data_IF_145880561617
#
_entry.id   IF_145880561617
#
_cell.length_a   1.000
_cell.length_b   1.000
_cell.length_c   1.000
_cell.angle_alpha   90.00
_cell.angle_beta   90.00
_cell.angle_gamma   90.00
#
_symmetry.space_group_name_H-M   'P 1'
#
loop_
_entity.id
_entity.type
_entity.pdbx_description
1 polymer ?
#
# COMPACT_ATOMS: atom_id res chain seq x y z
N UNK A 1 -29.90 -7.16 38.53
CA UNK A 1 -28.29 -6.19 37.11
C UNK A 1 -27.77 -5.33 37.76
N UNK A 2 -26.85 -5.40 37.76
CA UNK A 2 -25.35 -4.23 38.50
C UNK A 2 -25.68 -3.21 37.51
N UNK A 3 -26.31 -1.88 38.37
CA UNK A 3 -26.06 -0.25 37.62
C UNK A 3 -24.93 0.07 37.45
N UNK A 4 -24.88 0.36 36.27
CA UNK A 4 -23.19 1.11 35.48
C UNK A 4 -23.08 2.00 36.10
N UNK A 5 -22.42 2.53 36.68
CA UNK A 5 -21.72 3.42 37.26
C UNK A 5 -21.44 4.67 36.57
N UNK A 6 -21.63 5.74 36.52
CA UNK A 6 -20.50 6.85 36.24
C UNK A 6 -18.93 6.92 35.56
N UNK A 7 -18.17 5.57 37.37
CA UNK A 7 -17.21 6.02 36.55
C UNK A 7 -16.95 4.47 36.02
N UNK A 8 -17.48 3.69 36.06
CA UNK A 8 -17.20 2.29 35.12
C UNK A 8 -17.42 2.95 33.93
N UNK A 9 -18.80 4.06 33.52
CA UNK A 9 -18.43 4.59 31.96
C UNK A 9 -17.08 4.75 31.53
N UNK A 10 -16.88 5.82 32.65
CA UNK A 10 -15.14 6.25 32.36
C UNK A 10 -14.20 6.00 31.92
N UNK A 11 -14.24 4.53 32.76
CA UNK A 11 -13.13 3.33 32.63
C UNK A 11 -13.50 2.77 30.94
N UNK A 12 -14.43 2.33 30.76
CA UNK A 12 -14.84 1.99 29.23
C UNK A 12 -14.48 3.08 28.18
N UNK A 13 -14.94 4.25 28.55
CA UNK A 13 -14.62 5.11 27.60
C UNK A 13 -12.60 5.17 27.48
N UNK A 14 -12.15 5.45 28.40
CA UNK A 14 -10.61 5.25 28.51
C UNK A 14 -9.67 4.41 28.16
N UNK A 15 -10.13 2.76 28.35
CA UNK A 15 -10.13 2.07 27.53
C UNK A 15 -10.38 1.84 26.26
N UNK A 16 -11.36 2.46 25.82
CA UNK A 16 -11.58 2.34 24.12
C UNK A 16 -10.91 3.14 23.63
N UNK A 17 -10.51 4.22 24.13
CA UNK A 17 -9.56 5.64 23.61
C UNK A 17 -7.92 5.22 23.36
N UNK A 18 -7.63 3.88 24.82
CA UNK A 18 -6.18 3.37 24.81
C UNK A 18 -5.72 2.19 23.75
N UNK A 19 -7.32 1.40 23.45
CA UNK A 19 -7.00 0.59 22.31
C UNK A 19 -7.31 1.19 20.89
N UNK A 20 -8.00 1.77 20.44
CA UNK A 20 -8.55 2.82 19.68
C UNK A 20 -8.00 3.99 19.00
N UNK A 21 -7.21 4.44 19.63
CA UNK A 21 -7.08 5.98 19.14
C UNK A 21 -7.73 6.85 19.16
N UNK A 22 -7.67 8.25 18.22
CA UNK A 22 -8.44 9.15 18.49
C UNK A 22 -8.57 9.22 16.31
N UNK A 23 -8.07 8.48 15.84
CA UNK A 23 -7.72 8.83 14.43
C UNK A 23 -7.94 7.62 13.62
N UNK A 24 -8.60 6.40 14.41
CA UNK A 24 -8.37 5.14 13.95
C UNK A 24 -9.22 5.03 12.28
N UNK A 25 -10.11 5.81 12.13
CA UNK A 25 -10.82 6.15 10.73
C UNK A 25 -10.24 6.61 9.45
N UNK A 26 -9.00 7.21 9.40
CA UNK A 26 -8.46 6.87 8.42
C UNK A 26 -7.15 6.33 8.59
N UNK A 27 -6.52 5.74 9.46
CA UNK A 27 -6.08 4.62 9.28
C UNK A 27 -6.55 3.12 9.07
N UNK A 28 -7.68 2.88 9.65
CA UNK A 28 -8.39 1.82 8.72
C UNK A 28 -8.88 1.75 7.72
N UNK A 29 -9.43 2.90 7.51
CA UNK A 29 -9.93 3.38 5.90
C UNK A 29 -8.73 2.90 4.63
N UNK A 30 -7.00 3.61 5.73
CA UNK A 30 -6.19 3.26 4.18
C UNK A 30 -5.86 1.94 4.53
N UNK A 31 -5.83 1.35 5.35
CA UNK A 31 -5.56 -0.05 5.67
C UNK A 31 -6.40 -0.86 4.86
N UNK A 32 -7.60 -0.70 4.45
CA UNK A 32 -8.62 -1.30 3.94
C UNK A 32 -8.26 -1.06 2.72
N UNK A 33 -7.89 -0.07 1.76
CA UNK A 33 -7.52 0.28 0.90
C UNK A 33 -6.64 -0.53 -0.04
N UNK A 34 -5.31 -0.32 1.04
CA UNK A 34 -3.89 -1.17 0.50
C UNK A 34 -4.18 -2.51 0.66
N UNK A 35 -4.98 -2.97 1.24
CA UNK A 35 -5.05 -4.68 1.26
C UNK A 35 -5.87 -5.12 0.53
N UNK A 36 -6.99 -4.44 0.02
CA UNK A 36 -8.22 -5.01 -0.50
C UNK A 36 -8.49 -3.79 -1.75
N UNK A 37 -9.27 -2.60 -1.18
CA UNK A 37 -9.40 -1.94 -2.49
C UNK A 37 -8.65 -1.72 -4.13
N UNK A 38 -7.28 -1.55 -3.56
CA UNK A 38 -6.45 -1.49 -4.59
C UNK A 38 -6.40 -3.02 -5.98
N UNK A 39 -6.53 -3.88 -5.31
CA UNK A 39 -6.63 -5.19 -6.27
C UNK A 39 -8.45 -5.37 -6.65
N UNK A 40 -8.85 -5.02 -6.15
CA UNK A 40 -10.74 -4.82 -6.79
C UNK A 40 -10.91 -4.17 -7.34
N UNK A 41 -9.78 -2.97 -7.62
CA UNK A 41 -10.34 -2.08 -8.75
C UNK A 41 -9.15 -2.10 -9.86
N UNK A 42 -8.12 -3.42 -9.68
CA UNK A 42 -7.59 -3.85 -10.54
C UNK A 42 -8.35 -4.69 -11.17
N UNK A 43 -8.91 -5.68 -10.39
CA UNK A 43 -9.55 -7.12 -11.15
C UNK A 43 -10.93 -6.78 -11.70
N UNK A 44 -11.62 -5.18 -11.46
CA UNK A 44 -12.92 -4.75 -12.52
C UNK A 44 -12.19 -4.09 -13.66
N UNK A 45 -10.84 -3.73 -13.94
CA UNK A 45 -10.31 -3.78 -15.41
C UNK A 45 -10.35 -4.81 -15.81
N UNK A 46 -9.45 -5.32 -15.24
CA UNK A 46 -9.07 -7.02 -15.69
C UNK A 46 -8.55 -7.25 -16.72
N UNK A 47 -8.67 -6.36 -18.15
CA UNK A 47 -8.21 -6.72 -19.49
C UNK A 47 -8.27 -5.08 -20.28
N UNK A 48 -6.66 -5.21 -20.47
CA UNK A 48 -6.39 -4.16 -21.47
C UNK A 48 -5.92 -4.15 -22.99
N UNK A 49 -6.96 -3.92 -23.95
CA UNK A 49 -6.58 -3.97 -25.34
C UNK A 49 -5.84 -2.75 -25.59
N UNK A 50 -4.94 -3.68 -26.25
CA UNK A 50 -3.92 -2.42 -27.46
C UNK A 50 -3.91 -2.40 -28.47
N UNK A 51 -4.36 -1.17 -29.30
CA UNK A 51 -4.57 -1.33 -30.98
C UNK A 51 -3.14 -0.79 -31.06
N UNK A 52 -2.44 -2.24 -31.56
CA UNK A 52 -1.40 -2.21 -32.78
C UNK A 52 -1.51 -2.19 -34.33
N UNK A 53 -1.29 -1.50 -34.93
CA UNK A 53 -1.85 -1.39 -36.44
C UNK A 53 -1.59 -2.66 -37.28
N UNK A 54 -0.20 -3.73 -36.66
CA UNK A 54 0.18 -4.88 -37.10
C UNK A 54 -0.18 -6.08 -36.57
N UNK A 55 -0.22 -5.67 -35.15
CA UNK A 55 -0.89 -6.88 -34.27
C UNK A 55 -1.36 -6.32 -32.75
N UNK A 56 -3.09 -6.55 -32.81
CA UNK A 56 -3.36 -6.01 -31.90
C UNK A 56 -3.55 -6.96 -30.54
N UNK A 57 -3.19 -6.62 -29.22
CA UNK A 57 -2.63 -7.52 -28.76
C UNK A 57 -3.70 -7.28 -27.16
N UNK A 58 -4.12 -7.73 -26.33
CA UNK A 58 -4.16 -7.23 -25.14
C UNK A 58 -3.46 -7.61 -23.57
N UNK A 59 -3.55 -6.87 -22.88
CA UNK A 59 -2.73 -6.97 -21.56
C UNK A 59 -3.71 -7.39 -20.89
N UNK A 60 -3.77 -8.56 -19.94
CA UNK A 60 -4.22 -9.69 -18.94
C UNK A 60 -3.99 -8.73 -17.72
N UNK A 61 -4.36 -8.11 -16.20
CA UNK A 61 -3.82 -7.85 -14.85
C UNK A 61 -4.00 -8.79 -14.14
N UNK A 62 -3.01 -8.92 -13.64
CA UNK A 62 -3.28 -10.01 -12.41
C UNK A 62 -2.86 -9.28 -10.97
N UNK A 63 -2.15 -9.61 -9.75
CA UNK A 63 -2.04 -9.28 -8.57
C UNK A 63 -0.93 -8.01 -8.51
N UNK A 64 -1.63 -7.09 -7.71
CA UNK A 64 -1.06 -5.89 -7.21
C UNK A 64 -0.17 -5.83 -5.95
N UNK A 65 0.67 -5.81 -6.40
CA UNK A 65 2.11 -5.86 -5.62
C UNK A 65 2.33 -4.02 -4.57
N UNK A 66 2.44 -3.96 -3.58
CA UNK A 66 2.42 -3.04 -3.08
C UNK A 66 4.31 -2.96 -2.07
N UNK A 67 5.30 -2.53 -2.98
CA UNK A 67 6.46 -3.20 -2.47
C UNK A 67 6.87 -4.37 -3.01
N UNK A 68 7.54 -4.63 -3.60
CA UNK A 68 7.90 -5.70 -4.78
C UNK A 68 8.44 -6.70 -3.72
N UNK A 69 7.97 -7.96 -4.04
CA UNK A 69 8.44 -9.58 -2.93
C UNK A 69 9.56 -9.51 -2.78
N UNK A 70 9.89 -9.41 -3.99
CA UNK A 70 11.80 -9.85 -4.37
C UNK A 70 12.63 -9.01 -3.69
N UNK A 71 12.32 -7.55 -3.06
CA UNK A 71 12.91 -6.49 -2.89
C UNK A 71 13.49 -7.49 -1.51
N UNK A 72 14.68 -7.20 -0.85
CA UNK A 72 15.15 -6.96 0.26
C UNK A 72 14.52 -5.86 1.29
N UNK A 73 13.61 -5.04 0.58
CA UNK A 73 13.10 -4.31 1.39
C UNK A 73 11.97 -4.23 1.55
N UNK A 74 11.28 -3.57 2.90
CA UNK A 74 9.97 -4.07 3.67
C UNK A 74 9.11 -2.99 3.59
N UNK A 75 8.97 -1.67 3.10
CA UNK A 75 8.73 -0.42 3.41
C UNK A 75 8.55 0.27 2.25
N UNK A 76 8.62 1.47 2.48
CA UNK A 76 9.03 3.42 1.59
C UNK A 76 10.00 3.54 1.55
N UNK A 77 10.25 3.64 -0.27
CA UNK A 77 11.95 3.69 -0.40
C UNK A 77 12.41 4.46 -1.72
N UNK A 78 13.00 4.66 -1.54
CA UNK A 78 13.46 5.77 -2.82
C UNK A 78 14.57 5.04 -3.60
N UNK A 79 14.71 5.26 -4.87
CA UNK A 79 15.69 5.06 -5.93
C UNK A 79 16.12 6.37 -6.12
N UNK A 80 17.57 6.46 -5.49
CA UNK A 80 18.66 7.49 -5.61
C UNK A 80 18.89 7.55 -7.21
N UNK A 81 19.74 8.88 -7.72
CA UNK A 81 20.30 8.69 -9.03
C UNK A 81 21.31 7.69 -9.69
N UNK A 82 21.96 7.25 -8.67
CA UNK A 82 22.49 6.20 -8.76
C UNK A 82 21.96 4.48 -9.26
N UNK A 83 20.54 5.02 -8.86
CA UNK A 83 20.11 3.48 -9.10
C UNK A 83 19.99 2.61 -7.47
N UNK A 84 20.54 3.28 -6.38
CA UNK A 84 20.32 2.38 -5.17
C UNK A 84 19.27 2.49 -4.79
N UNK A 85 18.22 1.73 -4.12
CA UNK A 85 17.30 1.43 -3.51
C UNK A 85 17.85 2.12 -1.64
N UNK A 86 17.18 2.89 -1.22
CA UNK A 86 16.95 2.58 -0.03
C UNK A 86 15.73 3.37 0.98
N UNK A 87 15.93 2.59 2.03
CA UNK A 87 14.40 2.81 2.97
C UNK A 87 14.23 3.98 3.53
N UNK A 88 13.15 5.11 3.29
CA UNK A 88 13.61 6.39 3.62
C UNK A 88 12.21 6.07 5.11
N UNK A 89 12.51 7.16 5.85
CA UNK A 89 11.51 7.17 7.45
C UNK A 89 10.98 8.77 6.87
N UNK A 90 10.05 8.87 7.88
CA UNK A 90 9.17 10.04 7.31
C UNK A 90 9.65 11.53 7.57
N UNK A 91 10.99 11.49 8.86
CA UNK A 91 11.39 12.56 9.20
C UNK A 91 12.83 13.15 8.01
N UNK A 92 13.10 12.11 7.56
CA UNK A 92 14.59 12.34 6.04
C UNK A 92 13.49 12.59 4.84
N UNK A 93 12.29 12.03 4.80
CA UNK A 93 11.24 12.74 3.61
C UNK A 93 11.23 14.16 3.98
N UNK A 94 10.59 14.18 5.21
CA UNK A 94 10.45 15.90 5.05
C UNK A 94 11.58 16.87 4.98
N UNK A 95 12.98 16.40 5.96
CA UNK A 95 13.99 17.12 5.88
C UNK A 95 14.43 17.37 3.90
N UNK A 96 14.16 16.54 3.57
CA UNK A 96 14.91 16.46 2.09
C UNK A 96 13.62 16.79 0.82
N UNK A 97 12.48 17.07 1.35
CA UNK A 97 11.47 17.87 0.67
C UNK A 97 11.01 16.50 -0.46
N UNK A 98 11.02 15.05 0.23
CA UNK A 98 10.65 14.13 -0.77
C UNK A 98 8.98 13.36 -0.37
N UNK A 99 8.67 12.69 -1.31
CA UNK A 99 7.49 12.31 -1.02
C UNK A 99 7.62 10.64 -0.75
N UNK A 100 6.92 10.54 1.36
CA UNK A 100 6.52 9.61 1.84
C UNK A 100 5.94 8.62 0.63
N UNK A 101 6.74 7.66 -0.09
CA UNK A 101 5.80 6.81 -0.82
C UNK A 101 6.08 5.32 -0.89
N UNK A 102 5.55 4.42 -1.58
CA UNK A 102 5.90 3.00 -1.86
C UNK A 102 5.49 2.72 -2.92
N UNK A 103 6.70 2.19 -3.67
CA UNK A 103 6.34 1.33 -5.11
C UNK A 103 5.25 0.46 -5.47
N UNK A 104 4.41 0.72 -6.18
CA UNK A 104 3.12 -0.30 -6.32
C UNK A 104 4.10 -0.83 -7.89
N UNK A 105 3.64 -2.28 -8.21
CA UNK A 105 3.99 -3.05 -9.58
C UNK A 105 2.96 -3.88 -9.16
N UNK A 106 2.23 -4.29 -10.49
CA UNK A 106 1.26 -5.04 -11.48
C UNK A 106 1.86 -5.83 -11.93
N UNK A 107 1.24 -7.64 -11.92
CA UNK A 107 1.37 -8.41 -12.99
C UNK A 107 0.56 -8.58 -14.27
N UNK A 108 1.10 -8.11 -15.51
CA UNK A 108 0.99 -8.38 -16.25
C UNK A 108 1.50 -9.22 -17.29
N UNK A 109 0.36 -9.91 -18.24
CA UNK A 109 0.15 -11.09 -19.10
C UNK A 109 -0.23 -10.43 -20.34
N UNK A 110 0.68 -10.62 -20.93
CA UNK A 110 0.56 -10.68 -22.74
C UNK A 110 0.17 -11.55 -23.27
N UNK A 111 -1.37 -11.12 -24.16
CA UNK A 111 -2.00 -12.12 -24.72
C UNK A 111 -2.39 -11.75 -26.40
N UNK A 112 -1.06 -12.21 -26.48
CA UNK A 112 -1.12 -12.47 -28.53
C UNK A 112 -1.47 -13.37 -29.17
N UNK A 113 -2.44 -12.92 -29.98
CA UNK A 113 -3.33 -14.56 -30.79
C UNK A 113 -4.07 -15.02 -30.08
N UNK A 114 -4.63 -14.71 -28.73
CA UNK A 114 -5.09 -15.84 -27.78
C UNK A 114 -3.98 -16.55 -27.21
N UNK A 115 -2.75 -16.30 -27.18
CA UNK A 115 -1.57 -16.72 -26.23
C UNK A 115 -1.03 -16.19 -25.36
N UNK A 116 -1.26 -16.51 -24.14
CA UNK A 116 -0.87 -15.78 -22.74
C UNK A 116 0.87 -16.35 -23.03
N UNK A 117 1.59 -14.92 -23.07
CA UNK A 117 3.00 -15.13 -22.90
C UNK A 117 3.65 -14.92 -20.72
N UNK A 118 4.69 -14.66 -20.97
CA UNK A 118 4.98 -14.90 -19.74
C UNK A 118 4.72 -13.76 -18.93
N UNK A 119 4.25 -13.95 -17.65
CA UNK A 119 3.85 -12.53 -16.94
C UNK A 119 4.90 -12.30 -16.21
N UNK A 120 5.07 -10.92 -16.23
CA UNK A 120 5.99 -9.82 -16.09
C UNK A 120 5.52 -9.08 -14.93
N UNK A 121 6.15 -8.85 -13.64
CA UNK A 121 6.11 -7.84 -12.97
C UNK A 121 6.45 -6.29 -13.12
N UNK A 122 5.27 -5.59 -13.83
CA UNK A 122 5.60 -4.57 -13.79
C UNK A 122 5.24 -2.99 -12.87
N UNK A 123 6.59 -2.29 -12.89
CA UNK A 123 5.97 -1.01 -11.98
C UNK A 123 5.07 -0.38 -12.63
N UNK A 124 4.09 0.14 -11.51
CA UNK A 124 3.39 0.89 -12.11
C UNK A 124 3.02 2.63 -12.00
N UNK A 125 3.64 2.93 -10.65
CA UNK A 125 3.83 3.68 -10.07
C UNK A 125 4.32 3.93 -8.35
N UNK A 126 3.67 4.94 -7.59
CA UNK A 126 4.15 5.24 -6.17
C UNK A 126 2.94 5.41 -5.33
N UNK A 127 2.79 4.96 -4.38
CA UNK A 127 1.32 5.17 -3.26
C UNK A 127 1.94 6.48 -2.06
N UNK A 128 1.77 7.30 -1.63
CA UNK A 128 1.67 8.05 -0.74
C UNK A 128 1.51 6.97 0.65
N UNK A 129 2.15 7.13 1.09
CA UNK A 129 2.50 5.86 3.06
C UNK A 129 1.20 6.96 3.62
N UNK A 130 0.49 6.66 4.60
CA UNK A 130 0.05 7.19 5.31
C UNK A 130 0.75 6.98 6.91
N UNK A 131 1.30 8.01 7.88
CA UNK A 131 1.90 8.01 9.10
C UNK A 131 1.09 6.77 9.91
N UNK A 132 1.72 6.14 10.18
CA UNK A 132 1.22 5.05 11.28
C UNK A 132 -0.14 3.99 10.86
N UNK A 133 0.07 4.02 9.22
CA UNK A 133 -0.29 2.95 9.07
C UNK A 133 0.40 1.74 8.60
N UNK A 134 -0.59 0.57 8.51
CA UNK A 134 0.72 -0.81 8.28
C UNK A 134 1.54 -0.51 7.75
N UNK A 135 1.64 0.11 6.55
CA UNK A 135 2.85 0.03 5.82
C UNK A 135 3.66 1.09 5.77
N UNK A 136 3.23 1.65 6.65
CA UNK A 136 4.69 3.14 7.69
C UNK A 136 5.66 2.13 8.44
N UNK A 137 6.47 2.31 8.33
CA UNK A 137 7.54 2.32 9.57
C UNK A 137 7.06 2.35 11.06
N UNK A 138 6.85 3.84 11.27
CA UNK A 138 6.34 3.99 12.54
C UNK A 138 5.48 3.10 13.14
N UNK A 139 4.60 2.38 12.16
CA UNK A 139 3.36 1.48 13.06
C UNK A 139 4.25 0.58 13.95
N UNK A 140 5.28 0.01 13.77
CA UNK A 140 5.90 -1.05 14.25
C UNK A 140 6.89 -0.95 15.82
N UNK A 141 6.89 0.30 15.29
CA UNK A 141 7.99 1.19 16.08
C UNK A 141 7.21 1.23 17.60
N UNK A 142 8.00 1.23 18.81
CA UNK A 142 7.67 1.52 20.04
C UNK A 142 8.01 3.38 20.24
N UNK A 143 7.52 3.65 21.47
CA UNK A 143 7.47 5.02 21.84
C UNK A 143 9.05 5.61 22.03
N UNK A 144 10.09 4.78 22.09
CA UNK A 144 11.22 4.65 22.50
C UNK A 144 12.34 4.99 21.79
N UNK A 145 11.21 4.06 20.13
CA UNK A 145 12.20 3.80 18.87
C UNK A 145 11.60 5.08 17.86
#
# INVERSE_FOLDING_TARGET
MAELSKEDARILLKSFFNEKGLVRQHLDSYNEFIDHGLQEVVDEVGEIDIEVPESPYKVKLGQVWIIDPQSRITGPYVTEVDGTKHEIYPMEARLRNLTYAAPIALEMTPVIDGREQDTELVYIGSIPVMLKSKLCFLSQLSREE
#
